data_IF_877570177867
#
_entry.id   IF_877570177867
#
_cell.length_a   1.000
_cell.length_b   1.000
_cell.length_c   1.000
_cell.angle_alpha   90.00
_cell.angle_beta   90.00
_cell.angle_gamma   90.00
#
_symmetry.space_group_name_H-M   'P 1'
#
loop_
_entity.id
_entity.type
_entity.pdbx_description
1 polymer ?
#
# COMPACT_ATOMS: atom_id res chain seq x y z
N UNK A 1 -4.23 -22.49 -6.26
CA UNK A 1 -3.21 -21.45 -5.44
C UNK A 1 -2.35 -20.76 -6.25
N UNK A 2 -1.53 -19.73 -5.50
CA UNK A 2 -1.10 -18.84 -5.82
C UNK A 2 0.38 -19.29 -6.42
N UNK A 3 1.01 -18.96 -7.25
CA UNK A 3 2.49 -19.67 -7.64
C UNK A 3 3.57 -18.66 -6.95
N UNK A 4 4.58 -19.34 -6.00
CA UNK A 4 5.75 -18.26 -5.55
C UNK A 4 6.63 -17.80 -6.80
N UNK A 5 6.80 -17.09 -6.38
CA UNK A 5 7.55 -15.64 -7.54
C UNK A 5 8.65 -14.87 -7.06
N UNK A 6 9.68 -14.70 -7.46
CA UNK A 6 11.04 -13.62 -6.97
C UNK A 6 11.79 -13.11 -7.76
N UNK A 7 12.08 -11.92 -7.87
CA UNK A 7 12.57 -10.58 -8.61
C UNK A 7 13.35 -10.18 -8.37
N UNK A 8 14.49 -9.65 -8.77
CA UNK A 8 15.48 -8.03 -7.94
C UNK A 8 14.72 -7.02 -8.00
N UNK A 9 15.09 -6.50 -7.38
CA UNK A 9 14.90 -5.03 -7.24
C UNK A 9 15.74 -4.32 -7.03
N UNK A 10 16.60 -3.32 -7.34
CA UNK A 10 17.92 -2.66 -6.94
C UNK A 10 19.19 -3.53 -6.11
N UNK A 11 19.21 -5.01 -6.69
CA UNK A 11 20.51 -5.94 -5.91
C UNK A 11 19.48 -6.79 -5.26
N UNK A 12 17.99 -6.63 -4.35
CA UNK A 12 17.93 -7.06 -3.10
C UNK A 12 16.51 -8.00 -3.83
N UNK A 13 16.35 -9.41 -3.23
CA UNK A 13 15.48 -10.54 -3.76
C UNK A 13 13.97 -9.51 -3.33
N UNK A 14 13.41 -9.11 -3.59
CA UNK A 14 11.83 -9.03 -3.74
C UNK A 14 10.84 -10.59 -4.11
N UNK A 15 9.63 -11.22 -2.78
CA UNK A 15 9.47 -12.17 -2.84
C UNK A 15 7.77 -11.80 -2.94
N UNK A 16 7.01 -12.55 -3.77
CA UNK A 16 5.80 -12.49 -4.29
C UNK A 16 5.30 -14.07 -4.40
N UNK A 17 3.33 -13.30 -4.62
CA UNK A 17 2.81 -14.23 -5.28
C UNK A 17 2.01 -14.31 -6.68
N UNK A 18 2.03 -15.27 -7.12
CA UNK A 18 1.54 -14.69 -8.86
C UNK A 18 0.13 -15.57 -9.04
N UNK A 19 -1.00 -14.25 -9.16
CA UNK A 19 -2.68 -15.65 -9.22
C UNK A 19 -2.87 -15.34 -10.80
N UNK A 20 -3.04 -15.95 -11.15
CA UNK A 20 -3.58 -16.37 -13.06
C UNK A 20 -4.78 -16.56 -13.06
N UNK A 21 -5.82 -16.14 -13.36
CA UNK A 21 -6.99 -16.82 -14.33
C UNK A 21 -6.44 -18.02 -14.77
N UNK A 22 -7.66 -19.17 -15.05
CA UNK A 22 -7.71 -20.16 -16.30
C UNK A 22 -7.01 -19.82 -17.68
N UNK A 23 -6.64 -20.65 -18.31
CA UNK A 23 -6.23 -20.79 -19.69
C UNK A 23 -4.54 -20.39 -19.62
N UNK A 24 -4.10 -20.19 -20.85
CA UNK A 24 -3.14 -19.69 -21.55
C UNK A 24 -2.90 -18.33 -21.60
N UNK A 25 -3.63 -17.08 -21.30
CA UNK A 25 -3.40 -15.69 -21.56
C UNK A 25 -2.84 -15.17 -23.40
N UNK A 26 -2.44 -14.21 -23.09
CA UNK A 26 -1.72 -13.57 -22.30
C UNK A 26 -3.20 -12.59 -21.37
N UNK A 27 -2.60 -12.82 -20.08
CA UNK A 27 -3.50 -11.81 -19.65
C UNK A 27 -3.05 -10.00 -18.83
N UNK A 28 -4.18 -9.08 -18.69
CA UNK A 28 -3.85 -8.19 -18.17
C UNK A 28 -3.16 -8.85 -16.44
N UNK A 29 -1.94 -7.93 -16.35
CA UNK A 29 -1.74 -7.69 -14.54
C UNK A 29 -2.22 -6.57 -13.67
N UNK A 30 -2.02 -6.79 -12.90
CA UNK A 30 -2.35 -6.18 -11.54
C UNK A 30 -1.47 -5.98 -10.79
N UNK A 31 -0.37 -4.76 -10.55
CA UNK A 31 0.70 -5.37 -9.84
C UNK A 31 0.09 -4.65 -8.00
N UNK A 32 0.21 -5.49 -7.44
CA UNK A 32 0.09 -5.27 -5.85
C UNK A 32 0.72 -5.34 -4.62
N UNK A 33 0.83 -4.32 -3.37
CA UNK A 33 1.74 -4.30 -2.52
C UNK A 33 0.96 -3.99 -1.15
N UNK A 34 1.01 -3.90 -0.49
CA UNK A 34 -0.01 -3.71 0.64
C UNK A 34 0.95 -2.48 1.57
N UNK A 35 0.22 -1.83 2.75
CA UNK A 35 0.23 -0.64 3.00
C UNK A 35 1.00 -0.51 4.04
N UNK A 36 1.23 -0.67 5.80
CA UNK A 36 2.41 -0.28 6.47
C UNK A 36 2.92 -1.54 7.08
N UNK A 37 4.14 -1.57 7.29
CA UNK A 37 4.71 -2.97 7.72
C UNK A 37 3.64 -4.36 7.07
N UNK A 38 3.39 -4.23 5.94
CA UNK A 38 2.93 -5.34 5.48
C UNK A 38 3.55 -6.68 5.07
N UNK A 39 2.95 -7.16 4.81
CA UNK A 39 3.26 -8.84 4.47
C UNK A 39 2.15 -8.88 3.05
N UNK A 40 2.75 -9.60 1.91
CA UNK A 40 1.62 -10.67 1.05
C UNK A 40 0.53 -11.38 1.72
N UNK A 41 0.03 -11.62 2.51
CA UNK A 41 -0.40 -12.59 3.18
C UNK A 41 -1.88 -11.86 4.00
N UNK A 42 -1.76 -10.68 4.09
CA UNK A 42 -2.66 -9.58 4.89
C UNK A 42 -3.73 -8.80 3.64
N UNK A 43 -4.77 -8.88 4.24
CA UNK A 43 -5.98 -8.97 2.76
C UNK A 43 -5.80 -8.73 1.66
N UNK A 44 -4.59 -8.68 0.90
CA UNK A 44 -4.17 -8.51 -0.23
C UNK A 44 -4.50 -9.62 -1.35
N UNK A 45 -5.07 -11.15 -0.77
CA UNK A 45 -5.54 -12.44 -1.11
C UNK A 45 -6.88 -12.48 -1.65
N UNK A 46 -7.37 -11.42 -1.06
CA UNK A 46 -8.99 -11.18 -1.13
C UNK A 46 -8.70 -10.65 -2.80
N UNK A 47 -8.28 -9.52 -2.18
CA UNK A 47 -8.25 -8.51 -3.82
C UNK A 47 -7.68 -9.18 -5.22
N UNK A 48 -6.59 -9.83 -4.79
CA UNK A 48 -5.66 -10.71 -5.87
C UNK A 48 -7.03 -12.31 -6.79
N UNK A 49 -7.84 -12.51 -6.00
CA UNK A 49 -8.65 -13.71 -6.61
C UNK A 49 -10.20 -12.79 -7.03
N UNK A 50 -10.29 -11.58 -6.81
CA UNK A 50 -11.08 -10.91 -7.12
C UNK A 50 -10.90 -10.01 -8.49
N UNK A 51 -9.58 -10.26 -8.40
CA UNK A 51 -9.18 -9.52 -9.86
C UNK A 51 -8.65 -10.72 -10.94
N UNK A 52 -8.59 -11.76 -10.05
CA UNK A 52 -8.67 -12.61 -10.98
C UNK A 52 -9.93 -13.25 -11.80
N UNK A 53 -10.89 -13.66 -11.00
CA UNK A 53 -12.63 -13.35 -11.42
C UNK A 53 -12.41 -12.52 -12.61
N UNK A 54 -12.26 -11.54 -12.86
CA UNK A 54 -12.24 -10.50 -13.38
C UNK A 54 -11.30 -11.13 -14.78
N UNK A 55 -10.39 -11.64 -14.69
CA UNK A 55 -9.97 -11.94 -16.04
C UNK A 55 -8.26 -11.36 -15.99
N UNK A 56 -7.73 -10.68 -14.75
CA UNK A 56 -6.74 -10.18 -14.43
C UNK A 56 -5.96 -11.13 -13.90
N UNK A 57 -4.49 -11.20 -14.57
CA UNK A 57 -3.61 -12.15 -13.54
C UNK A 57 -2.85 -10.45 -12.61
N UNK A 58 -2.90 -11.29 -11.11
CA UNK A 58 -2.60 -10.56 -9.83
C UNK A 58 -1.19 -10.80 -9.32
N UNK A 59 0.16 -9.78 -9.11
CA UNK A 59 1.01 -10.19 -8.97
C UNK A 59 1.39 -8.90 -7.45
N UNK A 60 1.30 -10.31 -6.47
CA UNK A 60 1.32 -9.42 -5.14
C UNK A 60 2.85 -9.49 -3.98
N UNK A 61 3.40 -8.78 -3.79
CA UNK A 61 4.68 -8.65 -3.66
C UNK A 61 5.32 -8.07 -2.04
N UNK A 62 5.98 -8.98 -1.00
CA UNK A 62 6.35 -8.10 0.31
C UNK A 62 7.68 -7.24 -0.48
N UNK A 63 7.32 -6.24 0.34
CA UNK A 63 8.38 -4.91 0.10
C UNK A 63 9.53 -5.35 0.33
N UNK A 64 11.07 -4.88 -0.17
CA UNK A 64 12.25 -4.80 1.03
C UNK A 64 12.02 -4.87 2.10
N UNK A 65 12.83 -5.64 2.11
CA UNK A 65 13.11 -5.16 4.52
C UNK A 65 11.81 -5.86 4.80
N UNK A 66 10.91 -6.78 4.11
CA UNK A 66 9.50 -7.22 4.99
C UNK A 66 9.36 -8.29 4.43
N UNK A 67 8.33 -9.20 5.26
CA UNK A 67 8.05 -10.46 5.11
C UNK A 67 9.03 -11.51 4.56
N UNK A 68 8.96 -12.29 3.64
CA UNK A 68 9.88 -13.01 2.75
C UNK A 68 11.07 -12.30 1.92
N UNK A 69 10.67 -11.42 2.05
CA UNK A 69 11.78 -10.58 0.75
C UNK A 69 12.81 -10.14 1.91
N UNK A 70 14.32 -10.24 0.75
CA UNK A 70 15.74 -9.80 1.43
C UNK A 70 15.47 -8.20 1.73
N UNK A 71 16.65 -7.95 2.45
CA UNK A 71 16.96 -6.17 2.84
C UNK A 71 16.77 -6.32 3.95
N UNK A 72 18.06 -4.68 4.62
CA UNK A 72 17.95 -4.20 5.90
C UNK A 72 18.37 -3.18 5.82
N UNK A 73 18.00 -2.61 6.82
CA UNK A 73 17.55 -3.08 8.06
C UNK A 73 16.24 -3.97 8.05
N UNK A 74 15.73 -4.80 8.19
CA UNK A 74 14.34 -4.79 8.99
C UNK A 74 13.25 -4.18 9.19
N UNK A 75 11.70 -4.22 8.56
CA UNK A 75 10.93 -3.65 9.17
C UNK A 75 11.61 -2.10 8.90
N UNK A 76 12.48 -1.54 7.64
CA UNK A 76 12.45 -0.33 7.24
C UNK A 76 11.68 0.25 6.10
N UNK A 77 11.24 1.09 6.19
CA UNK A 77 9.84 1.83 5.66
C UNK A 77 10.44 2.94 4.58
N UNK A 78 11.33 2.80 3.68
CA UNK A 78 11.46 4.21 3.08
C UNK A 78 10.24 4.02 1.49
N UNK A 79 9.35 4.78 1.68
CA UNK A 79 8.32 5.01 0.62
C UNK A 79 8.92 4.90 -1.02
N UNK A 80 10.00 6.01 -1.23
CA UNK A 80 10.89 5.95 -2.37
C UNK A 80 10.88 4.76 -2.83
N UNK A 81 11.99 3.66 -2.05
CA UNK A 81 12.15 2.45 -2.40
C UNK A 81 11.88 1.74 -2.42
N UNK A 82 10.06 1.87 -1.83
CA UNK A 82 8.72 1.09 -2.20
C UNK A 82 8.26 0.98 -3.55
N UNK A 83 8.23 2.51 -3.49
CA UNK A 83 7.78 2.59 -5.28
C UNK A 83 8.82 2.56 -6.00
N UNK A 84 10.26 2.31 -6.14
CA UNK A 84 10.74 1.72 -6.85
C UNK A 84 10.82 0.01 -6.80
N UNK A 85 10.18 -0.53 -5.82
CA UNK A 85 9.82 -1.89 -5.85
C UNK A 85 8.63 -2.40 -6.54
N UNK A 86 7.87 -1.67 -6.21
CA UNK A 86 6.43 -1.58 -7.23
C UNK A 86 7.03 -1.24 -9.16
N UNK A 87 7.95 -0.41 -9.46
CA UNK A 87 8.36 -0.28 -10.97
C UNK A 87 8.92 -1.51 -11.37
N UNK A 88 10.14 -2.30 -10.33
CA UNK A 88 10.90 -3.53 -10.91
C UNK A 88 9.69 -4.59 -10.85
N UNK A 89 8.70 -4.64 -9.74
CA UNK A 89 7.66 -5.53 -10.15
C UNK A 89 6.59 -5.88 -11.26
N UNK A 90 6.98 -4.62 -11.74
CA UNK A 90 6.14 -4.11 -13.10
C UNK A 90 6.98 -4.18 -14.36
N UNK A 91 8.21 -4.05 -13.99
CA UNK A 91 9.45 -4.71 -15.17
C UNK A 91 9.38 -6.06 -15.07
N UNK A 92 9.37 -6.98 -13.81
CA UNK A 92 9.28 -8.58 -13.75
C UNK A 92 8.31 -9.00 -14.57
N UNK A 93 7.08 -8.74 -14.44
CA UNK A 93 6.00 -8.64 -14.69
C UNK A 93 6.07 -8.56 -16.25
N UNK A 94 6.39 -7.71 -16.88
CA UNK A 94 7.30 -7.82 -18.66
C UNK A 94 7.50 -8.86 -18.95
N UNK A 95 8.23 -9.47 -18.29
CA UNK A 95 9.21 -10.57 -18.09
C UNK A 95 8.22 -12.09 -18.54
N UNK A 96 6.89 -11.93 -18.34
CA UNK A 96 5.99 -13.12 -17.93
C UNK A 96 5.43 -13.46 -19.51
N UNK A 97 5.34 -14.51 -19.89
CA UNK A 97 4.41 -14.76 -21.24
C UNK A 97 3.04 -14.89 -21.36
N UNK A 98 2.71 -15.02 -20.28
CA UNK A 98 1.52 -15.41 -19.90
C UNK A 98 1.00 -13.51 -19.63
N UNK A 99 1.67 -12.36 -19.97
CA UNK A 99 1.25 -11.40 -19.43
C UNK A 99 0.96 -10.18 -20.65
N UNK A 100 0.10 -9.47 -21.00
CA UNK A 100 -0.19 -8.38 -21.79
C UNK A 100 0.33 -7.32 -21.22
N UNK A 101 1.81 -7.00 -21.63
CA UNK A 101 2.71 -5.57 -21.30
C UNK A 101 1.63 -4.44 -21.70
N UNK A 102 0.67 -4.45 -22.26
CA UNK A 102 0.18 -3.13 -22.46
C UNK A 102 -1.21 -2.94 -21.82
N UNK A 103 -1.39 -3.89 -21.10
CA UNK A 103 -2.61 -3.62 -20.09
C UNK A 103 -2.12 -4.38 -18.68
N UNK A 104 -1.40 -3.36 -18.04
CA UNK A 104 -0.70 -3.17 -16.56
C UNK A 104 -1.65 -2.64 -15.98
N UNK A 105 -2.11 -2.65 -14.81
CA UNK A 105 -2.47 -1.95 -13.48
C UNK A 105 -2.22 -1.84 -12.43
N UNK A 106 -2.18 -1.06 -11.42
CA UNK A 106 -1.10 -1.12 -10.13
C UNK A 106 -2.58 -0.73 -9.40
N UNK A 107 -2.21 -1.24 -8.18
CA UNK A 107 -3.43 -1.25 -6.98
C UNK A 107 -2.55 -1.12 -5.27
N UNK A 108 -2.68 -0.55 -4.91
CA UNK A 108 -2.28 -0.37 -3.63
C UNK A 108 -3.03 0.11 -2.33
N UNK A 109 -3.15 -0.41 -0.98
CA UNK A 109 -3.76 0.03 -0.13
C UNK A 109 -3.31 0.93 1.25
N UNK A 110 -4.15 1.56 1.87
CA UNK A 110 -3.04 2.39 3.32
C UNK A 110 -1.91 3.33 2.54
N UNK A 111 -0.82 2.87 3.00
CA UNK A 111 0.28 3.47 2.38
C UNK A 111 0.79 3.32 1.21
N UNK A 112 0.64 2.45 0.59
CA UNK A 112 0.98 1.61 -0.50
C UNK A 112 -0.29 2.37 -1.57
N UNK A 113 -1.41 2.81 -0.97
CA UNK A 113 -2.54 3.14 -1.99
C UNK A 113 -1.79 4.75 -2.29
N UNK A 114 -1.09 5.40 -2.18
CA UNK A 114 -0.22 6.37 -2.04
C UNK A 114 0.59 6.58 -3.05
N UNK A 115 1.47 4.97 -2.86
CA UNK A 115 2.40 4.65 -3.50
C UNK A 115 1.61 4.45 -5.01
N UNK A 116 0.83 3.33 -5.29
CA UNK A 116 -0.26 3.82 -6.34
C UNK A 116 -0.36 4.42 -6.95
N UNK A 117 -0.67 5.76 -6.88
CA UNK A 117 -1.28 6.87 -7.29
C UNK A 117 0.13 7.57 -7.68
N UNK A 118 1.40 7.57 -6.64
CA UNK A 118 2.71 8.09 -7.49
C UNK A 118 2.88 7.17 -8.09
N UNK A 119 2.90 5.88 -8.97
CA UNK A 119 3.65 5.10 -9.14
C UNK A 119 2.37 4.82 -10.66
N UNK A 120 1.13 5.18 -10.78
CA UNK A 120 0.61 5.51 -12.21
C UNK A 120 1.05 6.75 -12.73
N UNK A 121 1.39 7.75 -11.54
CA UNK A 121 1.55 8.92 -12.21
C UNK A 121 2.57 9.39 -13.39
N UNK A 122 3.74 7.96 -12.71
CA UNK A 122 5.36 8.49 -13.19
C UNK A 122 5.85 7.52 -13.94
N UNK A 123 4.83 6.06 -14.10
CA UNK A 123 5.24 5.11 -14.83
C UNK A 123 4.10 4.94 -16.00
N UNK A 124 5.11 5.31 -17.34
CA UNK A 124 4.35 4.82 -19.05
C UNK A 124 3.65 4.17 -19.19
N UNK A 125 3.83 2.78 -18.56
CA UNK A 125 3.29 1.60 -18.23
C UNK A 125 2.04 1.26 -18.04
N UNK A 126 1.93 1.96 -16.76
CA UNK A 126 0.55 1.65 -15.96
C UNK A 126 -0.65 2.25 -16.98
N UNK A 127 -1.92 1.32 -17.05
CA UNK A 127 -2.62 1.61 -17.91
C UNK A 127 -4.08 2.02 -16.60
N UNK A 128 -4.07 1.48 -15.65
CA UNK A 128 -5.30 1.67 -14.95
C UNK A 128 -4.73 1.68 -13.46
N UNK A 129 -5.46 2.34 -12.61
CA UNK A 129 -5.13 2.99 -10.54
C UNK A 129 -6.50 2.55 -9.98
N UNK A 130 -5.84 1.82 -9.01
CA UNK A 130 -6.93 1.77 -8.11
C UNK A 130 -6.07 1.96 -6.59
N UNK A 131 -6.40 2.86 -5.75
CA UNK A 131 -6.30 3.36 -4.74
C UNK A 131 -7.39 3.20 -3.80
N UNK A 132 -7.12 2.44 -2.16
CA UNK A 132 -7.63 2.32 -1.58
C UNK A 132 -7.48 2.71 -0.10
N UNK A 133 -8.09 3.68 0.55
CA UNK A 133 -8.10 4.51 1.58
C UNK A 133 -6.86 5.05 1.85
N UNK A 134 -6.09 5.56 0.81
CA UNK A 134 -4.16 5.71 0.76
C UNK A 134 -4.37 7.00 1.97
N UNK A 135 -2.61 6.72 2.17
CA UNK A 135 -1.79 7.81 2.15
C UNK A 135 -1.39 8.78 1.57
N UNK A 136 -1.78 9.86 1.87
CA UNK A 136 -1.84 10.66 0.44
C UNK A 136 -0.76 11.90 1.25
N UNK A 137 -0.52 12.03 2.40
CA UNK A 137 0.42 13.02 3.26
C UNK A 137 1.00 12.86 4.35
N UNK A 138 2.24 12.25 4.23
CA UNK A 138 2.50 11.74 5.63
C UNK A 138 3.06 12.44 7.18
N UNK A 139 3.03 14.40 6.62
CA UNK A 139 3.11 15.00 7.56
C UNK A 139 1.75 15.34 8.45
N UNK A 140 0.22 15.92 7.62
CA UNK A 140 -0.43 15.95 8.04
C UNK A 140 -1.27 14.72 8.37
N UNK A 141 -0.89 13.89 7.86
CA UNK A 141 -1.52 12.48 8.47
C UNK A 141 -0.90 12.39 10.01
N UNK A 142 0.18 12.13 10.11
CA UNK A 142 1.36 12.09 11.39
C UNK A 142 0.46 13.48 12.48
N UNK A 143 0.70 14.06 11.97
CA UNK A 143 -0.09 15.85 12.65
C UNK A 143 -1.35 15.52 13.44
N UNK A 144 -2.22 14.65 12.54
CA UNK A 144 -3.85 14.33 13.07
C UNK A 144 -3.92 13.71 13.77
N UNK A 145 -3.29 12.39 13.73
CA UNK A 145 -3.28 10.90 14.21
C UNK A 145 -3.36 11.19 15.70
N UNK A 146 -1.52 12.25 15.81
CA UNK A 146 -1.12 12.17 17.28
C UNK A 146 -1.27 13.40 17.65
N UNK A 147 -2.16 14.14 17.03
CA UNK A 147 -2.41 15.65 17.91
C UNK A 147 -1.51 15.97 18.08
N UNK A 148 -1.60 17.62 19.35
CA UNK A 148 -0.41 18.15 19.42
C UNK A 148 0.36 17.92 20.08
N UNK A 149 0.49 17.61 21.41
CA UNK A 149 1.72 16.48 22.36
C UNK A 149 1.76 15.09 21.78
N UNK A 150 1.38 14.53 21.60
CA UNK A 150 1.69 13.25 20.98
C UNK A 150 2.62 13.66 19.64
N UNK A 151 2.55 14.20 18.78
CA UNK A 151 3.36 14.86 17.57
C UNK A 151 4.71 14.89 18.07
N UNK A 152 4.31 16.11 19.43
CA UNK A 152 5.86 16.47 19.72
C UNK A 152 6.71 15.32 20.48
N UNK A 153 5.87 14.44 20.94
CA UNK A 153 6.70 13.22 21.43
C UNK A 153 7.42 12.24 20.09
N UNK A 154 6.99 12.17 19.37
CA UNK A 154 7.30 11.46 18.09
C UNK A 154 8.59 12.40 17.58
N UNK A 155 7.90 13.65 17.46
CA UNK A 155 9.33 14.21 16.99
C UNK A 155 10.57 14.18 17.85
N UNK A 156 10.48 14.41 18.83
CA UNK A 156 11.26 14.48 19.66
C UNK A 156 12.16 12.64 19.59
N UNK A 157 11.62 11.96 19.49
CA UNK A 157 11.60 10.22 19.29
C UNK A 157 12.50 10.33 18.00
N UNK A 158 12.24 10.77 16.78
CA UNK A 158 12.78 10.99 15.71
C UNK A 158 14.09 11.56 15.65
N UNK A 159 14.01 12.48 16.16
CA UNK A 159 15.17 13.72 16.48
C UNK A 159 16.29 12.71 17.10
N UNK A 160 15.82 11.84 18.90
CA UNK A 160 16.79 10.86 19.18
C UNK A 160 17.79 10.10 18.23
N UNK A 161 17.22 9.49 17.72
CA UNK A 161 16.89 8.18 16.84
C UNK A 161 18.06 9.04 15.70
N UNK A 162 17.13 10.01 15.14
CA UNK A 162 18.47 10.57 14.14
C UNK A 162 20.25 11.25 14.73
N UNK A 163 19.61 11.65 15.71
CA UNK A 163 21.16 12.10 16.56
C UNK A 163 22.11 10.78 17.07
N UNK A 164 21.51 9.26 17.04
CA UNK A 164 22.11 8.41 17.42
C UNK A 164 22.69 8.12 16.39
N UNK A 165 21.83 7.61 15.28
CA UNK A 165 22.10 7.28 13.86
C UNK A 165 23.46 7.91 12.97
N UNK A 166 23.50 9.35 12.99
CA UNK A 166 24.59 10.14 13.22
C UNK A 166 26.03 9.95 13.69
N UNK A 167 25.51 9.69 14.98
CA UNK A 167 27.16 9.06 15.64
C UNK A 167 27.61 7.74 15.82
N UNK A 168 26.86 6.84 14.73
CA UNK A 168 27.19 5.86 14.54
C UNK A 168 26.60 4.68 15.20
N UNK A 169 25.43 4.78 15.73
CA UNK A 169 24.28 3.99 16.38
C UNK A 169 23.37 3.67 15.34
N UNK A 170 22.97 1.74 15.45
CA UNK A 170 21.94 1.67 15.10
C UNK A 170 20.98 2.25 14.81
N UNK A 171 19.45 1.53 13.92
CA UNK A 171 18.33 2.26 14.12
C UNK A 171 17.63 1.60 14.89
N UNK A 172 17.07 2.73 15.71
CA UNK A 172 16.05 2.77 16.52
C UNK A 172 14.98 1.94 15.85
N UNK A 173 13.94 1.15 16.91
CA UNK A 173 12.74 0.76 16.60
C UNK A 173 11.78 1.04 17.21
N UNK A 174 10.71 0.96 16.92
CA UNK A 174 9.33 1.26 17.33
C UNK A 174 8.33 0.61 17.28
N UNK A 175 7.05 0.70 18.12
CA UNK A 175 5.71 -0.26 17.80
C UNK A 175 5.27 0.30 16.52
N UNK A 176 4.60 -0.51 15.54
CA UNK A 176 3.99 0.19 14.55
C UNK A 176 2.55 0.82 15.35
N UNK A 177 1.95 0.00 16.39
CA UNK A 177 0.73 0.56 17.21
C UNK A 177 0.76 0.42 18.38
N UNK A 178 -0.08 1.07 19.27
CA UNK A 178 0.25 0.49 20.73
C UNK A 178 -1.51 0.48 21.09
N UNK A 179 -1.42 -0.66 22.17
CA UNK A 179 -2.69 -0.19 23.41
C UNK A 179 -2.58 0.66 24.65
N UNK A 180 -1.75 1.46 24.87
CA UNK A 180 -1.35 2.03 25.46
C UNK A 180 -1.21 3.45 24.85
N UNK A 181 -1.56 4.16 24.02
CA UNK A 181 -0.50 5.30 23.64
C UNK A 181 -0.34 6.43 23.79
N UNK A 182 -0.76 6.69 25.11
CA UNK A 182 -0.46 7.30 26.67
C UNK A 182 0.96 6.86 27.17
N UNK A 183 1.09 6.12 27.35
CA UNK A 183 2.37 5.56 27.92
C UNK A 183 3.45 5.20 26.84
N UNK A 184 3.17 4.77 25.57
CA UNK A 184 3.51 4.25 24.71
C UNK A 184 3.76 4.86 22.99
N UNK A 185 5.00 5.41 22.76
CA UNK A 185 4.91 6.14 21.16
C UNK A 185 5.13 5.48 20.38
N UNK A 186 4.05 5.27 19.46
CA UNK A 186 4.36 4.41 18.08
C UNK A 186 4.01 4.92 16.79
N UNK A 187 3.76 4.18 15.63
CA UNK A 187 3.42 5.46 14.66
C UNK A 187 1.79 5.37 14.00
N UNK A 188 1.12 4.82 14.94
CA UNK A 188 -0.71 4.69 14.65
C UNK A 188 -0.92 4.82 16.29
N UNK A 189 -1.36 5.40 16.58
CA UNK A 189 -1.39 5.59 18.30
C UNK A 189 -3.29 5.33 18.53
N UNK A 190 -3.97 3.80 17.30
CA UNK A 190 -4.58 3.24 18.16
C UNK A 190 -4.54 1.86 18.30
N UNK A 191 -5.22 1.42 19.59
CA UNK A 191 -5.83 0.11 19.96
C UNK A 191 -6.09 -0.54 18.93
N UNK A 192 -7.18 -0.28 18.07
CA UNK A 192 -7.72 -0.85 17.24
C UNK A 192 -6.92 -1.73 16.13
N UNK A 193 -5.77 -0.98 15.81
CA UNK A 193 -5.03 -1.15 14.86
C UNK A 193 -4.11 -2.32 15.48
N UNK A 194 -3.70 -2.09 16.81
CA UNK A 194 -2.75 -3.19 17.27
C UNK A 194 -3.78 -4.50 17.11
N UNK A 195 -4.76 -4.32 17.51
CA UNK A 195 -5.75 -5.97 18.12
C UNK A 195 -6.33 -6.29 16.63
N UNK A 196 -6.71 -5.63 15.56
CA UNK A 196 -6.89 -5.81 14.17
C UNK A 196 -5.59 -6.46 13.76
N UNK A 197 -4.78 -6.13 13.83
CA UNK A 197 -2.98 -6.66 13.33
C UNK A 197 -2.55 -8.11 14.34
N UNK A 198 -2.90 -7.90 15.49
CA UNK A 198 -2.46 -8.86 16.27
C UNK A 198 -3.86 -10.71 15.81
N UNK A 199 -5.10 -10.32 15.67
CA UNK A 199 -6.05 -11.00 14.87
C UNK A 199 -5.76 -11.21 13.31
N UNK A 200 -4.97 -10.76 12.44
CA UNK A 200 -4.66 -11.34 11.31
C UNK A 200 -3.44 -12.22 11.47
N UNK A 201 -2.67 -11.60 12.54
CA UNK A 201 -1.48 -12.55 12.63
C UNK A 201 -1.19 -13.47 12.96
N UNK A 202 -2.43 -13.84 14.20
CA UNK A 202 -2.85 -15.18 14.27
C UNK A 202 -3.50 -16.13 13.02
N UNK A 203 -4.21 -15.57 12.21
CA UNK A 203 -4.71 -15.84 11.03
C UNK A 203 -4.27 -16.40 9.84
N UNK A 204 -4.12 -15.42 9.11
CA UNK A 204 -3.90 -15.06 7.92
C UNK A 204 -2.40 -14.61 7.53
N UNK A 205 -1.80 -13.74 8.04
CA UNK A 205 -0.34 -13.38 8.03
C UNK A 205 0.20 -14.01 9.30
N UNK A 206 1.11 -15.09 9.82
CA UNK A 206 2.25 -15.19 10.58
C UNK A 206 3.11 -14.40 10.89
N UNK A 207 3.63 -14.38 9.23
CA UNK A 207 5.13 -13.78 9.24
C UNK A 207 5.08 -11.99 9.56
N UNK A 208 3.45 -11.57 10.09
CA UNK A 208 3.42 -9.79 9.77
C UNK A 208 4.51 -9.85 11.83
N UNK A 209 5.32 -8.58 11.37
CA UNK A 209 5.87 -8.00 12.61
C UNK A 209 5.41 -6.12 13.05
N UNK A 210 5.19 -6.72 13.76
CA UNK A 210 4.01 -5.33 14.35
C UNK A 210 4.89 -4.00 14.97
N UNK A 211 6.63 -3.96 14.39
CA UNK A 211 7.43 -2.66 14.33
C UNK A 211 8.29 -2.26 13.46
N UNK A 212 8.58 -1.07 12.98
CA UNK A 212 9.56 -0.75 12.45
C UNK A 212 10.56 0.59 13.02
N UNK A 213 11.22 0.71 12.26
CA UNK A 213 12.47 1.46 12.48
C UNK A 213 11.96 3.08 12.38
N UNK A 214 12.45 3.41 13.52
CA UNK A 214 12.20 5.45 14.34
C UNK A 214 12.35 5.94 12.49
N UNK A 215 12.98 5.85 12.05
CA UNK A 215 13.39 6.53 10.76
C UNK A 215 12.97 6.24 9.67
N UNK A 216 11.89 5.14 9.76
CA UNK A 216 10.96 4.69 8.49
C UNK A 216 9.60 6.38 8.98
N UNK A 217 9.45 6.40 9.96
CA UNK A 217 8.42 7.65 10.68
C UNK A 217 8.83 9.05 9.76
N UNK A 218 10.33 9.10 9.75
CA UNK A 218 11.08 10.73 9.50
C UNK A 218 10.71 10.70 7.87
N UNK A 219 11.10 9.38 7.46
CA UNK A 219 10.94 9.09 5.82
C UNK A 219 9.02 9.23 5.70
N UNK A 220 8.48 9.21 6.01
CA UNK A 220 6.80 9.15 5.79
C UNK A 220 6.44 10.61 6.10
N UNK A 221 7.19 11.60 6.65
CA UNK A 221 6.94 12.75 7.12
C UNK A 221 6.94 13.56 5.75
N UNK A 222 7.70 13.04 5.17
CA UNK A 222 8.40 13.81 4.03
C UNK A 222 7.98 13.28 2.61
N UNK A 223 6.81 12.37 2.74
CA UNK A 223 6.11 12.06 1.58
C UNK A 223 4.69 12.56 1.59
N UNK A 224 4.89 13.21 0.38
CA UNK A 224 3.42 13.58 -0.31
C UNK A 224 2.74 12.81 -2.13
N UNK A 225 1.79 12.84 -1.90
CA UNK A 225 1.57 12.69 -3.26
C UNK A 225 0.52 13.48 -4.10
N UNK A 226 0.36 14.88 -3.43
CA UNK A 226 -0.48 16.06 -4.36
C UNK A 226 0.49 16.48 -5.46
N UNK A 227 1.95 16.59 -5.28
CA UNK A 227 2.85 16.96 -6.98
C UNK A 227 2.49 16.00 -7.70
N UNK A 228 2.23 14.40 -7.52
CA UNK A 228 2.11 13.53 -8.66
C UNK A 228 0.59 13.24 -9.06
N UNK A 229 0.35 13.35 -8.12
CA UNK A 229 -1.56 13.02 -8.42
C UNK A 229 -2.20 13.93 -10.19
N UNK A 230 -1.50 15.13 -9.55
CA UNK A 230 -1.89 16.15 -11.39
C UNK A 230 -1.28 16.06 -12.29
N UNK A 231 -0.53 14.95 -12.29
CA UNK A 231 0.13 13.80 -13.41
C UNK A 231 -0.38 13.10 -13.93
N UNK A 232 -1.38 12.67 -13.46
CA UNK A 232 -2.26 11.92 -13.69
C UNK A 232 -3.62 12.03 -15.19
N UNK A 233 -3.03 12.46 -16.28
CA UNK A 233 -3.43 12.93 -17.02
C UNK A 233 -4.67 12.33 -17.89
N UNK A 234 -4.66 11.41 -18.21
CA UNK A 234 -4.80 10.62 -19.03
C UNK A 234 -5.59 8.73 -18.38
N UNK A 235 -4.74 8.40 -17.22
CA UNK A 235 -4.57 7.05 -16.52
C UNK A 235 -6.05 6.78 -16.06
N UNK A 236 -6.76 6.10 -16.23
CA UNK A 236 -8.20 5.78 -15.60
C UNK A 236 -7.90 5.28 -14.04
N UNK A 237 -8.43 6.02 -12.87
CA UNK A 237 -8.25 6.39 -11.67
C UNK A 237 -9.27 5.78 -10.65
N UNK A 238 -9.27 4.95 -10.05
CA UNK A 238 -10.80 4.79 -9.21
C UNK A 238 -9.71 5.04 -7.57
N UNK A 239 -10.66 5.55 -6.98
CA UNK A 239 -10.50 6.14 -5.65
C UNK A 239 -11.31 5.38 -4.57
N UNK A 240 -10.83 4.30 -3.73
CA UNK A 240 -11.81 4.64 -2.69
C UNK A 240 -11.66 4.45 -1.31
N UNK A 241 -12.25 5.32 -0.51
CA UNK A 241 -12.20 5.75 0.38
C UNK A 241 -13.36 5.19 1.74
N UNK A 242 -13.09 5.68 2.55
CA UNK A 242 -13.99 5.32 3.95
C UNK A 242 -14.20 6.38 4.62
N UNK A 243 -15.25 7.13 4.68
CA UNK A 243 -16.15 7.75 5.42
C UNK A 243 -15.16 8.37 6.96
N UNK A 244 -15.69 6.89 7.43
CA UNK A 244 -15.09 7.43 8.95
C UNK A 244 -13.63 7.32 8.99
N UNK A 245 -13.04 7.20 7.92
CA UNK A 245 -11.22 7.42 8.41
C UNK A 245 -10.23 8.20 8.84
N UNK A 246 -10.09 8.10 10.16
CA UNK A 246 -9.18 8.64 11.07
C UNK A 246 -8.02 8.59 10.97
N UNK A 247 -7.24 7.47 10.30
CA UNK A 247 -5.95 6.78 9.93
C UNK A 247 -5.06 7.58 9.18
N UNK A 248 -5.92 7.77 7.65
CA UNK A 248 -5.68 8.12 6.68
C UNK A 248 -5.98 9.68 6.31
N UNK A 249 -7.02 10.12 7.20
CA UNK A 249 -8.11 10.96 7.14
C UNK A 249 -8.74 11.45 5.68
N UNK A 250 -9.67 10.89 5.64
CA UNK A 250 -10.85 11.02 4.40
C UNK A 250 -10.79 11.95 3.63
N UNK A 251 -10.75 13.27 4.18
CA UNK A 251 -11.05 14.70 3.84
C UNK A 251 -10.02 14.85 3.24
N UNK A 252 -8.37 14.58 3.40
CA UNK A 252 -7.40 14.85 2.52
C UNK A 252 -7.91 13.36 1.16
N UNK A 253 -7.76 12.55 1.42
CA UNK A 253 -8.02 11.64 0.48
C UNK A 253 -9.02 12.29 -0.77
N UNK A 254 -10.32 12.76 -0.03
CA UNK A 254 -11.26 13.78 -1.22
C UNK A 254 -10.24 14.83 -1.81
N UNK A 255 -9.59 15.18 -1.20
CA UNK A 255 -8.50 16.75 -2.02
C UNK A 255 -7.49 16.13 -2.87
N UNK A 256 -7.04 14.93 -2.44
CA UNK A 256 -6.41 13.69 -3.31
C UNK A 256 -7.06 13.72 -4.85
N UNK A 257 -8.52 13.05 -4.51
CA UNK A 257 -8.60 12.99 -5.56
C UNK A 257 -9.51 13.71 -6.58
N UNK A 258 -9.75 14.88 -5.54
CA UNK A 258 -9.86 16.23 -6.71
C UNK A 258 -8.68 16.86 -7.08
N UNK A 259 -7.33 16.95 -7.07
CA UNK A 259 -6.37 17.20 -7.25
C UNK A 259 -6.00 16.21 -9.02
N UNK A 260 -6.71 15.18 -9.04
CA UNK A 260 -6.45 14.18 -10.48
C UNK A 260 -7.20 14.66 -11.41
N UNK A 261 -6.31 15.34 -12.86
CA UNK A 261 -6.90 15.91 -13.77
C UNK A 261 -8.07 15.00 -14.65
N UNK A 262 -7.79 13.56 -14.82
CA UNK A 262 -8.30 12.82 -15.86
C UNK A 262 -9.55 12.69 -15.61
N UNK A 263 -10.86 12.98 -16.46
CA UNK A 263 -12.08 12.55 -16.90
C UNK A 263 -12.23 11.08 -16.51
N UNK A 264 -11.55 9.98 -16.32
CA UNK A 264 -11.51 8.90 -16.17
C UNK A 264 -11.39 8.15 -14.99
N UNK A 265 -12.03 9.42 -14.08
CA UNK A 265 -11.45 9.06 -12.63
C UNK A 265 -13.13 8.55 -11.54
N UNK A 266 -12.96 7.82 -10.57
CA UNK A 266 -14.02 7.51 -10.17
C UNK A 266 -13.52 7.97 -8.64
N UNK A 267 -14.59 7.86 -7.83
CA UNK A 267 -15.10 8.02 -6.49
C UNK A 267 -15.54 6.78 -6.06
N UNK A 268 -15.55 6.06 -4.71
CA UNK A 268 -15.89 5.09 -4.28
C UNK A 268 -15.91 5.37 -2.97
N UNK A 269 -16.69 5.80 -2.06
CA UNK A 269 -16.96 6.33 -0.61
C UNK A 269 -18.15 4.86 -0.21
N UNK A 270 -17.12 4.40 1.02
CA UNK A 270 -17.65 3.31 1.91
C UNK A 270 -18.16 3.91 3.25
N UNK A 271 -19.54 4.08 3.09
CA UNK A 271 -20.13 5.05 4.32
C UNK A 271 -20.15 4.05 5.38
N UNK A 272 -20.01 4.63 6.34
CA UNK A 272 -20.22 4.32 8.17
C UNK A 272 -19.01 3.09 8.07
N UNK A 273 -17.45 3.12 7.29
CA UNK A 273 -16.68 2.46 6.98
C UNK A 273 -15.63 3.06 8.00
N UNK A 274 -14.76 2.92 8.83
CA UNK A 274 -13.42 3.14 9.55
C UNK A 274 -12.24 2.38 9.13
N UNK A 275 -10.87 3.29 8.74
CA UNK A 275 -9.88 2.22 8.29
C UNK A 275 -9.74 0.85 8.53
N UNK A 276 -9.59 0.14 10.17
CA UNK A 276 -10.04 -0.97 10.39
C UNK A 276 -10.53 -1.77 9.91
N UNK A 277 -11.95 -1.42 9.32
CA UNK A 277 -12.78 -2.29 8.94
C UNK A 277 -12.65 -2.55 7.67
N UNK A 278 -12.06 -2.25 6.71
CA UNK A 278 -11.45 -2.69 5.46
C UNK A 278 -10.71 -3.98 5.53
N UNK A 279 -9.86 -4.52 7.46
CA UNK A 279 -9.43 -5.32 7.54
C UNK A 279 -9.69 -6.18 8.37
N UNK A 280 -10.96 -5.96 8.94
CA UNK A 280 -11.55 -7.04 10.32
C UNK A 280 -12.73 -7.37 9.54
N UNK A 281 -13.71 -6.84 8.77
CA UNK A 281 -14.80 -7.02 8.43
C UNK A 281 -14.94 -7.49 7.07
N UNK A 282 -15.13 -8.47 7.07
CA UNK A 282 -14.93 -9.44 5.59
C UNK A 282 -15.92 -8.94 4.42
N UNK A 283 -16.76 -8.80 4.85
CA UNK A 283 -17.86 -7.68 3.73
C UNK A 283 -17.20 -6.64 3.35
N UNK A 284 -17.08 -5.67 4.11
CA UNK A 284 -16.68 -4.56 3.55
C UNK A 284 -14.97 -4.78 2.79
N UNK A 285 -14.26 -6.03 3.38
CA UNK A 285 -13.39 -6.05 2.26
C UNK A 285 -13.59 -6.87 1.06
N UNK A 286 -14.71 -7.15 0.86
CA UNK A 286 -14.75 -8.46 -0.38
C UNK A 286 -15.44 -7.18 -1.06
N UNK A 287 -16.26 -6.23 -0.47
CA UNK A 287 -16.91 -5.42 -1.44
C UNK A 287 -16.02 -4.02 -2.05
N UNK A 288 -14.66 -3.85 -1.32
CA UNK A 288 -13.79 -2.95 -1.71
C UNK A 288 -13.08 -3.99 -2.83
N UNK A 289 -13.05 -5.19 -2.51
CA UNK A 289 -12.51 -6.16 -3.71
C UNK A 289 -12.87 -5.93 -5.21
N UNK A 290 -14.64 -6.25 -5.14
CA UNK A 290 -15.41 -6.60 -5.64
C UNK A 290 -15.06 -4.84 -6.53
N UNK A 291 -15.41 -4.01 -6.11
CA UNK A 291 -14.98 -2.16 -6.51
C UNK A 291 -13.93 -1.89 -7.53
N UNK A 292 -12.71 -2.63 -7.13
CA UNK A 292 -11.02 -2.71 -7.62
C UNK A 292 -11.42 -3.74 -8.84
N UNK A 293 -11.99 -4.48 -9.06
CA UNK A 293 -12.05 -5.94 -9.88
C UNK A 293 -12.74 -5.78 -10.94
N UNK A 294 -13.89 -5.26 -10.51
CA UNK A 294 -14.82 -4.51 -11.68
C UNK A 294 -14.31 -3.60 -12.47
N UNK A 295 -13.67 -2.41 -12.05
CA UNK A 295 -13.06 -1.32 -12.29
C UNK A 295 -11.81 -2.29 -13.06
N UNK A 296 -11.23 -2.96 -12.58
CA UNK A 296 -9.80 -3.08 -13.72
C UNK A 296 -10.57 -4.12 -14.99
N UNK A 297 -11.37 -4.81 -14.39
CA UNK A 297 -12.34 -5.86 -15.36
C UNK A 297 -12.55 -4.74 -16.76
N UNK A 298 -12.92 -3.30 -16.28
CA UNK A 298 -13.47 -2.76 -17.39
C UNK A 298 -12.44 -1.79 -18.44
N UNK A 299 -11.15 -1.73 -17.35
CA UNK A 299 -10.33 -0.50 -18.06
C UNK A 299 -9.11 -1.21 -18.62
N UNK A 300 -8.96 -2.74 -18.22
CA UNK A 300 -7.95 -3.32 -18.69
C UNK A 300 -8.45 -4.93 -19.62
N UNK A 301 -9.80 -4.32 -20.20
CA UNK A 301 -10.62 -5.49 -21.36
C UNK A 301 -9.59 -4.76 -22.48
N UNK A 302 -9.26 -5.64 -23.42
CA UNK A 302 -8.67 -5.28 -24.70
C UNK A 302 -9.50 -4.78 -25.22
N UNK A 303 -9.19 -4.40 -26.13
CA UNK A 303 -10.48 -3.19 -27.09
C UNK A 303 -10.65 -4.52 -28.10
N UNK A 304 -12.20 -4.98 -28.82
CA UNK A 304 -11.96 -6.14 -29.16
C UNK A 304 -11.63 -5.25 -30.86
#
# INVERSE_FOLDING_TARGET
>A
MPEDVQFSSEGTTVRGHLYRPPGDGPFPIVVMAGGWCYVKELVQPTYARAFVDQGCAALVFDYRNFGESDGTPRQHLDPWRQIEDYRNAISYAETLDLVDRDRIGVWGISYSGGHALVVGATDPRVRAIVSTIPVVDGWETMQRVHGGLGFRRLRETVLRDRRSRFAGGEHATMPMSSKDPAAEVSVWPFPEVTSGFEGLKATDAPNHEHWNTVQSVELLWNYTVFPYVRRILDTPTLMIVAENDDITSWDLEIEAFHGIPTTKKQLFVMNDTSHMVLYTNKSHLELAAEQGARFFGEQLRGRP
#
